data_IF_105685659620
#
_entry.id   IF_105685659620
#
_cell.length_a   1.000
_cell.length_b   1.000
_cell.length_c   1.000
_cell.angle_alpha   90.00
_cell.angle_beta   90.00
_cell.angle_gamma   90.00
#
_symmetry.space_group_name_H-M   'P 1'
#
loop_
_entity.id
_entity.type
_entity.pdbx_description
1 polymer ?
#
# COMPACT_ATOMS: atom_id res chain seq x y z
N UNK A 1 -4.04 2.92 -0.48
CA UNK A 1 -3.68 3.83 -1.28
C UNK A 1 -4.08 3.36 -2.83
N UNK A 2 -3.64 4.26 -3.62
CA UNK A 2 -4.22 4.41 -4.84
C UNK A 2 -3.40 3.93 -6.37
N UNK A 3 -2.26 4.11 -5.91
CA UNK A 3 -0.73 3.86 -6.92
C UNK A 3 0.12 3.13 -6.35
N UNK A 4 0.57 2.23 -6.96
CA UNK A 4 2.14 1.77 -6.88
C UNK A 4 3.06 2.71 -6.11
N UNK A 5 3.37 4.04 -6.52
CA UNK A 5 4.75 4.80 -6.77
C UNK A 5 4.49 4.86 -5.17
N UNK A 6 3.43 5.47 -4.60
CA UNK A 6 3.11 5.77 -3.31
C UNK A 6 3.38 4.94 -1.95
N UNK A 7 2.83 3.33 -2.83
CA UNK A 7 2.68 2.24 -1.78
C UNK A 7 4.46 1.91 -1.61
N UNK A 8 5.10 2.36 -2.75
CA UNK A 8 6.79 1.97 -2.42
C UNK A 8 7.27 2.80 -1.59
N UNK A 9 6.85 4.25 -1.93
CA UNK A 9 7.88 5.41 -0.78
C UNK A 9 7.43 4.84 0.76
N UNK A 10 5.72 4.37 1.01
CA UNK A 10 5.63 4.06 2.35
C UNK A 10 6.74 2.56 2.63
N UNK A 11 6.60 1.85 1.50
CA UNK A 11 7.50 0.59 2.36
C UNK A 11 8.96 1.15 2.43
N UNK A 12 9.11 1.39 1.33
CA UNK A 12 10.47 1.90 1.47
C UNK A 12 11.43 3.23 2.57
N UNK A 13 10.56 3.94 2.57
CA UNK A 13 11.07 4.93 4.06
C UNK A 13 10.61 5.30 4.67
N UNK A 14 9.06 4.25 5.07
CA UNK A 14 9.09 4.35 6.61
C UNK A 14 8.60 3.27 7.33
N UNK A 15 8.32 2.05 6.19
CA UNK A 15 8.03 1.18 7.36
C UNK A 15 9.33 -0.19 7.48
N UNK A 16 10.33 0.22 5.83
CA UNK A 16 12.05 -0.31 6.73
C UNK A 16 12.69 0.62 7.52
N UNK A 17 12.30 1.44 8.13
CA UNK A 17 13.07 2.24 9.11
C UNK A 17 12.71 1.64 10.65
N UNK A 18 11.59 0.97 10.96
CA UNK A 18 10.77 0.84 11.77
C UNK A 18 11.01 -0.75 11.86
N UNK A 19 10.69 -1.57 11.20
CA UNK A 19 10.69 -3.15 10.99
C UNK A 19 12.26 -3.87 10.68
N UNK A 20 12.98 -3.26 9.42
CA UNK A 20 14.22 -3.54 8.99
C UNK A 20 13.76 -4.29 7.39
N UNK A 21 12.09 -4.24 7.30
CA UNK A 21 11.36 -4.74 6.19
C UNK A 21 10.36 -4.34 5.06
N UNK A 22 10.07 -3.81 4.16
CA UNK A 22 8.88 -3.53 3.62
C UNK A 22 8.67 -4.19 1.84
N UNK A 23 7.05 -4.23 2.36
CA UNK A 23 6.20 -5.23 1.24
C UNK A 23 5.55 -4.37 0.46
N UNK A 24 5.12 -4.48 -1.11
CA UNK A 24 4.11 -3.73 -1.55
C UNK A 24 3.21 -5.05 -2.13
N UNK A 25 2.26 -4.80 -1.44
CA UNK A 25 0.98 -6.04 -2.23
C UNK A 25 0.14 -5.48 -2.93
N UNK A 26 -0.41 -5.91 -3.95
CA UNK A 26 -1.27 -5.91 -4.70
C UNK A 26 -2.18 -6.39 -5.02
N UNK A 27 -3.91 -5.92 -4.60
CA UNK A 27 -4.93 -6.51 -4.87
C UNK A 27 -5.95 -6.02 -5.92
N UNK A 28 -6.55 -7.20 -6.38
CA UNK A 28 -7.61 -6.55 -7.73
C UNK A 28 -9.01 -6.77 -6.48
N UNK A 29 -9.92 -5.77 -6.62
CA UNK A 29 -10.94 -5.38 -5.90
C UNK A 29 -11.57 -5.04 -7.09
N UNK A 30 -13.13 -5.45 -6.69
CA UNK A 30 -14.48 -4.39 -7.78
C UNK A 30 -14.36 -3.12 -7.49
N UNK A 31 -14.03 -2.66 -8.75
CA UNK A 31 -14.09 -1.14 -9.10
C UNK A 31 -15.31 -0.31 -8.14
N UNK A 32 -16.43 -1.26 -8.78
CA UNK A 32 -17.56 -0.54 -8.52
C UNK A 32 -18.08 -0.55 -6.46
N UNK A 33 -17.13 -1.06 -5.94
CA UNK A 33 -17.06 -0.80 -4.75
C UNK A 33 -16.69 0.20 -4.11
N UNK A 34 -15.10 0.28 -4.55
CA UNK A 34 -14.40 1.52 -4.23
C UNK A 34 -14.45 2.89 -4.97
N UNK A 35 -15.70 2.84 -5.81
CA UNK A 35 -15.96 4.16 -6.79
C UNK A 35 -16.44 4.86 -6.11
N UNK A 36 -17.50 4.18 -4.82
CA UNK A 36 -18.45 5.21 -4.22
C UNK A 36 -17.55 6.18 -3.45
N UNK A 37 -16.43 5.68 -2.99
CA UNK A 37 -15.58 6.30 -2.15
C UNK A 37 -15.00 7.62 -2.72
N UNK A 38 -14.45 8.81 -2.58
CA UNK A 38 -13.42 10.07 -2.96
C UNK A 38 -12.31 9.71 -2.44
N UNK A 39 -11.24 9.42 -3.80
CA UNK A 39 -9.98 8.94 -3.64
C UNK A 39 -9.31 10.63 -2.79
N UNK A 40 -8.89 10.37 -2.00
CA UNK A 40 -8.40 11.64 -0.66
C UNK A 40 -6.67 11.78 -1.12
N UNK A 41 -6.40 13.15 -1.36
CA UNK A 41 -4.66 13.26 -1.34
C UNK A 41 -4.30 13.70 -0.04
N UNK A 42 -3.37 12.75 0.69
CA UNK A 42 -2.63 13.24 1.72
C UNK A 42 -1.49 14.02 1.75
N UNK A 43 -0.74 14.57 1.03
CA UNK A 43 0.16 15.05 1.11
C UNK A 43 0.29 15.20 -0.67
N UNK A 44 2.05 14.81 -0.69
CA UNK A 44 2.43 14.61 -2.07
C UNK A 44 1.11 14.76 -3.81
N UNK A 45 1.55 15.02 -5.13
CA UNK A 45 0.44 15.39 -5.33
C UNK A 45 -0.05 13.90 -6.34
N UNK A 46 0.59 12.69 -6.07
CA UNK A 46 0.12 10.82 -6.14
C UNK A 46 0.50 10.38 -4.48
N UNK A 47 0.31 10.93 -3.67
CA UNK A 47 -0.05 10.63 -1.88
C UNK A 47 -1.29 10.42 -2.34
N UNK A 48 -2.12 9.54 -2.84
CA UNK A 48 -3.58 9.25 -3.00
C UNK A 48 -3.95 7.46 -2.25
N UNK A 49 -5.12 7.60 -1.53
CA UNK A 49 -5.41 6.56 -1.01
C UNK A 49 -7.20 6.42 -0.70
N UNK A 50 -7.62 5.71 -0.91
CA UNK A 50 -9.33 5.23 -0.58
C UNK A 50 -9.32 5.43 1.04
N UNK A 51 -10.14 5.33 1.45
CA UNK A 51 -10.80 5.72 3.25
C UNK A 51 -11.98 4.96 3.32
N UNK A 52 -11.57 3.16 3.63
CA UNK A 52 -12.83 2.93 3.52
C UNK A 52 -13.09 2.41 5.07
N UNK A 53 -14.56 2.76 5.44
CA UNK A 53 -15.19 2.65 6.78
C UNK A 53 -13.88 1.15 7.54
N UNK A 54 -14.50 1.00 9.00
CA UNK A 54 -13.83 0.00 9.32
C UNK A 54 -14.87 -0.94 9.67
N UNK A 55 -16.44 -0.87 9.21
CA UNK A 55 -17.69 -1.73 9.59
C UNK A 55 -17.77 -2.25 8.06
N UNK A 56 -16.89 -1.44 6.90
CA UNK A 56 -17.17 -2.04 5.07
C UNK A 56 -16.21 -2.96 4.93
N UNK A 57 -14.56 -3.32 6.60
CA UNK A 57 -13.89 -4.13 5.75
C UNK A 57 -14.12 -5.79 4.99
N UNK A 58 -14.86 -6.07 5.78
CA UNK A 58 -15.35 -7.90 5.50
C UNK A 58 -16.32 -7.56 4.03
N UNK A 59 -17.05 -6.32 3.98
CA UNK A 59 -17.60 -6.45 2.35
C UNK A 59 -16.27 -5.77 1.38
N UNK A 60 -15.30 -5.09 1.55
CA UNK A 60 -14.12 -5.04 0.86
C UNK A 60 -13.07 -6.16 0.57
N UNK A 61 -13.30 -7.00 1.81
CA UNK A 61 -12.77 -8.37 1.83
C UNK A 61 -13.34 -9.19 0.76
N UNK A 62 -15.15 -9.41 0.67
CA UNK A 62 -15.48 -10.15 -0.47
C UNK A 62 -15.36 -9.72 -1.70
N UNK A 63 -14.93 -8.85 -1.97
CA UNK A 63 -14.81 -8.07 -3.35
C UNK A 63 -13.42 -8.04 -3.93
N UNK A 64 -12.23 -8.88 -3.15
CA UNK A 64 -10.84 -9.25 -3.22
C UNK A 64 -11.01 -10.80 -4.42
N UNK A 65 -10.64 -10.35 -5.96
CA UNK A 65 -11.15 -11.11 -6.32
C UNK A 65 -9.42 -12.19 -6.68
N UNK A 66 -8.52 -11.62 -5.87
CA UNK A 66 -7.76 -12.62 -5.67
C UNK A 66 -6.47 -11.81 -4.74
N UNK A 67 -5.47 -12.09 -4.57
CA UNK A 67 -3.88 -11.88 -3.75
C UNK A 67 -3.24 -11.83 -5.04
N UNK A 68 -2.98 -10.50 -5.63
CA UNK A 68 -2.41 -10.86 -7.16
C UNK A 68 -0.69 -10.92 -7.38
N UNK A 69 0.07 -10.03 -6.34
CA UNK A 69 1.36 -10.78 -5.57
C UNK A 69 1.98 -9.79 -5.02
N UNK A 70 2.92 -10.06 -4.22
CA UNK A 70 4.27 -9.03 -3.78
C UNK A 70 4.80 -8.50 -5.12
N UNK A 71 4.57 -7.03 -5.46
CA UNK A 71 5.19 -6.21 -6.62
C UNK A 71 6.33 -5.94 -5.91
N UNK A 72 6.92 -5.83 -4.73
CA UNK A 72 7.97 -4.56 -4.42
C UNK A 72 8.20 -5.40 -2.73
N UNK A 73 9.41 -5.31 -2.76
CA UNK A 73 10.08 -5.89 -1.54
C UNK A 73 11.20 -5.11 -0.99
N UNK A 74 11.29 -4.17 -0.11
CA UNK A 74 12.44 -3.24 0.31
C UNK A 74 13.30 -4.01 1.57
N UNK A 75 14.61 -3.83 1.74
CA UNK A 75 14.99 -3.86 2.48
C UNK A 75 16.07 -2.69 3.17
N UNK A 76 16.09 -2.84 4.69
CA UNK A 76 17.45 -1.88 4.93
C UNK A 76 18.47 -2.31 4.54
N UNK A 77 19.63 -1.73 3.88
CA UNK A 77 20.60 -1.86 2.77
C UNK A 77 21.42 -2.03 4.14
N UNK A 78 22.07 -2.84 3.84
CA UNK A 78 23.12 -3.79 5.05
C UNK A 78 24.01 -2.29 4.86
N UNK A 79 23.93 -1.60 7.06
CA UNK A 79 25.24 -0.60 6.86
C UNK A 79 26.52 -1.51 6.72
N UNK A 80 27.03 -1.46 5.87
CA UNK A 80 29.04 -1.37 5.84
C UNK A 80 29.13 -1.11 6.71
N UNK A 81 29.31 -1.78 7.78
CA UNK A 81 31.02 -1.37 8.58
C UNK A 81 32.09 -0.95 7.87
N UNK A 82 32.62 0.38 7.79
CA UNK A 82 33.48 0.62 7.44
C UNK A 82 34.29 0.55 8.18
N UNK A 83 35.39 -0.81 7.85
CA UNK A 83 36.79 -0.94 8.41
C UNK A 83 38.17 -0.49 8.75
#
# INVERSE_FOLDING_TARGET
VTNQRYAEEIASRWNVKDSGLGYVAQFEVSAAFVEHDAIQNVGGAHHTEWWIPAEELDALNDTIAGLNDIIGQFDARPTEHET
#
